data_IF_608940085671
#
_entry.id   IF_608940085671
#
_cell.length_a   1.000
_cell.length_b   1.000
_cell.length_c   1.000
_cell.angle_alpha   90.00
_cell.angle_beta   90.00
_cell.angle_gamma   90.00
#
_symmetry.space_group_name_H-M   'P 1'
#
loop_
_entity.id
_entity.type
_entity.pdbx_description
1 polymer ?
#
# COMPACT_ATOMS: atom_id res chain seq x y z
N UNK A 1 24.58 13.43 20.53
CA UNK A 1 24.04 12.55 19.95
C UNK A 1 23.90 12.40 18.99
N UNK A 2 23.69 10.42 18.94
CA UNK A 2 24.24 9.73 17.87
C UNK A 2 23.30 9.70 16.71
N UNK A 3 24.12 10.10 15.92
CA UNK A 3 23.22 10.08 14.25
C UNK A 3 22.15 8.72 14.27
N UNK A 4 22.74 7.75 14.71
CA UNK A 4 21.70 6.27 14.75
C UNK A 4 19.88 6.73 15.54
N UNK A 5 20.48 7.74 16.42
CA UNK A 5 18.88 8.19 17.02
C UNK A 5 18.62 9.18 15.88
N UNK A 6 18.89 9.87 15.46
CA UNK A 6 18.55 11.05 14.46
C UNK A 6 17.32 10.04 13.23
N UNK A 7 18.12 9.28 12.44
CA UNK A 7 17.43 8.27 11.40
C UNK A 7 16.18 7.52 12.21
N UNK A 8 16.21 6.62 13.31
CA UNK A 8 15.31 6.43 13.77
C UNK A 8 13.86 7.21 14.34
N UNK A 9 14.40 8.53 14.70
CA UNK A 9 13.37 9.44 15.20
C UNK A 9 12.93 9.93 13.53
N UNK A 10 13.59 10.21 12.39
CA UNK A 10 13.17 10.76 10.90
C UNK A 10 12.41 9.40 10.42
N UNK A 11 11.77 7.93 11.12
CA UNK A 11 11.78 6.82 10.74
C UNK A 11 10.09 7.16 11.34
N UNK A 12 10.16 7.44 12.53
CA UNK A 12 9.17 7.59 13.32
C UNK A 12 7.54 8.60 12.66
N UNK A 13 7.70 9.40 11.91
CA UNK A 13 6.48 9.82 11.44
C UNK A 13 5.93 8.81 10.73
N UNK A 14 6.90 8.49 9.89
CA UNK A 14 6.16 6.61 9.26
C UNK A 14 5.38 5.88 10.11
N UNK A 15 5.63 6.02 11.31
CA UNK A 15 4.65 5.04 12.30
C UNK A 15 3.53 6.03 13.31
N UNK A 16 4.11 7.15 13.48
CA UNK A 16 3.55 8.27 14.29
C UNK A 16 2.47 9.47 13.04
N UNK A 17 2.15 8.82 12.43
CA UNK A 17 1.12 9.32 11.86
C UNK A 17 -0.36 9.06 13.01
N UNK A 18 -0.33 9.32 13.77
CA UNK A 18 -1.76 9.71 15.03
C UNK A 18 -2.38 11.04 14.27
N UNK A 19 -2.15 11.70 13.42
CA UNK A 19 -2.69 12.73 12.88
C UNK A 19 -3.79 12.25 11.96
N UNK A 20 -5.02 12.00 12.94
CA UNK A 20 -6.19 11.38 12.19
C UNK A 20 -7.01 10.61 13.41
N UNK A 21 -6.87 10.31 14.39
CA UNK A 21 -7.20 9.37 15.12
C UNK A 21 -8.27 10.09 16.23
N UNK A 22 -8.94 11.82 15.99
CA UNK A 22 -10.11 11.55 16.52
C UNK A 22 -11.00 12.55 14.68
N UNK A 23 -12.05 11.62 14.75
CA UNK A 23 -12.74 12.54 13.97
C UNK A 23 -13.71 13.63 14.23
N UNK A 24 -14.08 14.61 13.36
CA UNK A 24 -14.42 16.04 13.68
C UNK A 24 -15.65 15.95 14.62
N UNK A 25 -16.06 15.31 14.39
CA UNK A 25 -17.47 14.84 15.55
C UNK A 25 -17.66 13.62 16.67
N UNK A 26 -16.59 14.12 17.57
CA UNK A 26 -16.86 13.87 18.98
C UNK A 26 -17.98 14.27 19.60
N UNK A 27 -19.07 14.04 19.09
CA UNK A 27 -20.75 14.41 19.46
C UNK A 27 -22.02 13.75 19.26
N UNK A 28 -21.93 12.97 18.36
CA UNK A 28 -23.13 12.37 17.73
C UNK A 28 -23.23 10.93 18.62
N UNK A 29 -23.90 10.45 19.21
CA UNK A 29 -24.16 8.86 19.27
C UNK A 29 -24.44 7.88 18.47
N UNK A 30 -24.98 8.31 17.34
CA UNK A 30 -25.93 7.31 16.69
C UNK A 30 -25.08 6.95 15.30
N UNK A 31 -23.70 7.47 15.26
CA UNK A 31 -22.52 7.16 13.97
C UNK A 31 -21.39 6.89 14.36
N UNK A 32 -20.85 6.39 15.97
CA UNK A 32 -19.51 5.98 16.18
C UNK A 32 -19.04 4.93 16.16
N UNK A 33 -20.18 3.48 15.68
CA UNK A 33 -19.82 2.43 15.57
C UNK A 33 -18.69 2.18 14.19
N UNK A 34 -19.38 2.60 13.63
CA UNK A 34 -19.01 2.84 12.14
C UNK A 34 -18.07 3.94 11.59
N UNK A 35 -17.86 4.86 12.32
CA UNK A 35 -16.56 5.81 12.27
C UNK A 35 -15.32 4.78 12.36
N UNK A 36 -15.19 4.53 14.11
CA UNK A 36 -13.87 3.91 14.79
C UNK A 36 -13.85 2.73 13.65
N UNK A 37 -14.60 1.70 12.81
CA UNK A 37 -14.47 0.46 12.24
C UNK A 37 -13.64 1.18 10.56
N UNK A 38 -14.54 1.82 9.84
CA UNK A 38 -13.93 2.49 8.67
C UNK A 38 -12.49 3.21 9.15
N UNK A 39 -12.51 4.04 10.03
CA UNK A 39 -11.02 4.85 10.18
C UNK A 39 -9.62 3.75 10.54
N UNK A 40 -10.12 2.91 11.00
CA UNK A 40 -8.97 1.80 11.17
C UNK A 40 -8.52 0.79 10.09
N UNK A 41 -9.58 0.87 9.19
CA UNK A 41 -9.70 -0.16 8.18
C UNK A 41 -9.03 0.62 6.74
N UNK A 42 -8.90 2.26 7.01
CA UNK A 42 -8.27 2.77 6.10
C UNK A 42 -6.85 2.93 6.28
N UNK A 43 -6.63 3.57 7.46
CA UNK A 43 -5.26 3.52 7.95
C UNK A 43 -4.58 2.10 7.68
N UNK A 44 -5.22 0.79 7.96
CA UNK A 44 -4.39 -0.32 8.02
C UNK A 44 -4.25 -0.90 6.05
N UNK A 45 -5.20 -0.25 5.00
CA UNK A 45 -5.42 -0.76 3.92
C UNK A 45 -4.30 0.67 3.37
N UNK A 46 -4.19 1.74 3.89
CA UNK A 46 -3.03 2.85 3.12
C UNK A 46 -1.55 2.12 3.28
N UNK A 47 -1.12 1.34 4.69
CA UNK A 47 0.48 1.21 5.12
C UNK A 47 0.41 0.16 4.32
N UNK A 48 -0.81 -0.79 4.08
CA UNK A 48 -0.89 -2.16 3.46
C UNK A 48 -0.14 -1.92 1.77
N UNK A 49 -0.99 -1.11 0.94
CA UNK A 49 -0.68 -0.40 0.01
C UNK A 49 0.79 0.07 -0.27
N UNK A 50 1.47 0.95 0.75
CA UNK A 50 2.56 1.23 0.38
C UNK A 50 3.42 0.13 0.21
N UNK A 51 3.56 -0.83 1.46
CA UNK A 51 4.09 -1.66 0.98
C UNK A 51 4.19 -2.36 0.37
N UNK A 52 3.14 -3.01 -0.80
CA UNK A 52 3.17 -3.83 -1.65
C UNK A 52 3.77 -3.17 -3.07
N UNK A 53 3.20 -1.92 -3.17
CA UNK A 53 3.50 -0.84 -4.24
C UNK A 53 5.43 -1.00 -3.87
N UNK A 54 5.91 -0.81 -3.14
CA UNK A 54 7.56 -0.56 -2.67
C UNK A 54 8.31 -2.05 -3.33
N UNK A 55 7.24 -3.64 -2.69
CA UNK A 55 7.70 -4.49 -3.09
C UNK A 55 7.86 -4.95 -4.48
N UNK A 56 6.24 -4.44 -4.99
CA UNK A 56 6.68 -4.49 -6.68
C UNK A 56 7.34 -3.71 -7.47
N UNK A 57 7.48 -3.05 -6.97
CA UNK A 57 8.73 -2.10 -7.80
C UNK A 57 10.17 -3.01 -7.72
N UNK A 58 10.29 -3.47 -6.27
CA UNK A 58 11.79 -4.45 -6.40
C UNK A 58 11.75 -5.61 -7.22
N UNK A 59 10.60 -5.86 -6.99
CA UNK A 59 10.08 -7.77 -7.96
C UNK A 59 9.77 -7.08 -9.65
N UNK A 60 9.43 -5.76 -10.50
CA UNK A 60 10.04 -5.17 -11.23
C UNK A 60 11.45 -4.79 -11.85
N UNK A 61 11.98 -4.44 -10.88
CA UNK A 61 13.45 -4.29 -11.13
C UNK A 61 14.14 -5.33 -11.43
N UNK A 62 13.92 -6.50 -10.22
CA UNK A 62 14.63 -7.44 -10.60
C UNK A 62 14.25 -8.56 -11.67
N UNK A 63 13.17 -8.08 -12.45
CA UNK A 63 12.67 -9.13 -13.53
C UNK A 63 13.12 -8.37 -14.71
N UNK A 64 13.11 -7.29 -14.68
CA UNK A 64 13.35 -6.69 -15.92
C UNK A 64 15.24 -6.39 -15.96
N UNK A 65 15.84 -6.42 -15.13
CA UNK A 65 17.28 -6.66 -15.04
C UNK A 65 17.83 -7.90 -15.73
N UNK A 66 16.51 -8.71 -14.75
CA UNK A 66 16.75 -10.55 -15.22
C UNK A 66 16.44 -10.74 -16.86
N UNK A 67 15.30 -10.06 -17.73
CA UNK A 67 15.05 -10.22 -19.00
C UNK A 67 16.54 -9.54 -19.73
N UNK A 68 17.27 -8.27 -19.76
CA UNK A 68 17.89 -7.35 -20.29
C UNK A 68 19.33 -8.11 -20.34
N UNK A 69 19.81 -9.10 -19.03
CA UNK A 69 20.81 -9.89 -19.20
C UNK A 69 20.19 -11.35 -19.41
N UNK A 70 19.50 -11.57 -20.32
CA UNK A 70 19.27 -13.47 -20.38
C UNK A 70 20.21 -13.08 -21.70
N UNK A 71 20.85 -12.52 -22.67
CA UNK A 71 21.91 -13.10 -23.41
C UNK A 71 21.34 -13.67 -24.44
N UNK A 72 20.09 -13.76 -24.97
CA UNK A 72 19.15 -14.18 -26.00
C UNK A 72 18.69 -15.96 -25.90
N UNK A 73 18.64 -16.19 -24.54
CA UNK A 73 17.62 -17.10 -23.92
C UNK A 73 16.59 -16.98 -23.80
N UNK A 74 15.69 -17.49 -24.85
CA UNK A 74 14.53 -17.20 -25.31
C UNK A 74 13.30 -17.62 -23.99
N UNK A 75 14.14 -18.56 -23.45
CA UNK A 75 13.41 -19.41 -21.79
C UNK A 75 12.97 -18.32 -20.74
N UNK A 76 14.51 -17.54 -20.59
CA UNK A 76 14.60 -16.99 -19.54
C UNK A 76 13.50 -15.76 -20.10
N UNK A 77 14.03 -14.94 -21.26
CA UNK A 77 12.89 -13.85 -21.46
C UNK A 77 11.33 -14.50 -21.66
N UNK A 78 10.85 -15.12 -22.09
CA UNK A 78 9.73 -15.55 -21.85
C UNK A 78 9.10 -15.56 -20.04
N UNK A 79 9.78 -16.31 -19.68
CA UNK A 79 9.68 -16.07 -18.38
C UNK A 79 9.29 -14.97 -17.52
N UNK A 80 10.22 -14.28 -17.91
CA UNK A 80 10.33 -12.65 -17.40
C UNK A 80 9.05 -11.84 -17.66
N UNK A 81 8.44 -12.20 -18.71
CA UNK A 81 7.17 -11.47 -19.68
C UNK A 81 5.93 -11.87 -18.84
N UNK A 82 5.83 -12.92 -18.31
CA UNK A 82 5.14 -14.10 -17.58
C UNK A 82 5.07 -12.92 -16.10
N UNK A 83 6.36 -13.11 -15.87
CA UNK A 83 6.41 -12.06 -14.08
C UNK A 83 5.96 -11.04 -13.92
N UNK A 84 6.38 -10.50 -14.89
CA UNK A 84 5.61 -8.55 -15.62
C UNK A 84 4.64 -8.95 -14.88
N UNK A 85 3.74 -9.61 -16.37
CA UNK A 85 2.04 -9.59 -15.89
C UNK A 85 1.41 -10.18 -14.94
N UNK A 86 2.12 -10.61 -14.16
CA UNK A 86 1.26 -11.32 -12.83
C UNK A 86 1.89 -9.97 -11.57
N UNK A 87 3.14 -9.16 -11.86
CA UNK A 87 2.79 -8.12 -10.96
C UNK A 87 2.21 -7.08 -11.64
N UNK A 88 1.27 -6.79 -13.01
CA UNK A 88 0.86 -5.73 -13.32
C UNK A 88 -0.32 -6.48 -12.71
N UNK A 89 -0.95 -7.55 -12.86
CA UNK A 89 -2.14 -8.02 -12.16
C UNK A 89 -2.43 -7.62 -11.01
N UNK A 90 -1.57 -8.20 -9.79
CA UNK A 90 -1.11 -7.84 -8.62
C UNK A 90 -1.77 -6.32 -8.37
N UNK A 91 -0.84 -5.26 -9.47
CA UNK A 91 -1.14 -3.94 -8.44
C UNK A 91 -2.47 -3.68 -8.98
N UNK A 92 -3.30 -3.90 -10.18
CA UNK A 92 -4.84 -4.21 -10.81
C UNK A 92 -5.38 -4.44 -9.93
N UNK A 93 -5.30 -5.56 -9.09
CA UNK A 93 -6.14 -6.00 -7.65
C UNK A 93 -5.82 -5.17 -7.04
N UNK A 94 -4.87 -4.67 -6.16
CA UNK A 94 -4.70 -3.75 -5.29
C UNK A 94 -5.35 -1.97 -5.71
N UNK A 95 -5.59 -1.64 -6.45
CA UNK A 95 -5.93 -0.58 -6.66
C UNK A 95 -7.88 -0.90 -6.86
N UNK A 96 -7.99 -2.16 -7.93
CA UNK A 96 -9.56 -2.37 -7.07
C UNK A 96 -10.06 -2.44 -6.07
N UNK A 97 -9.07 -2.90 -5.05
CA UNK A 97 -9.70 -3.04 -3.82
C UNK A 97 -9.68 -1.93 -2.68
N UNK A 98 -8.73 -0.51 -3.41
CA UNK A 98 -8.40 0.74 -2.98
C UNK A 98 -9.97 0.60 -3.34
N UNK A 99 -10.64 1.10 -4.77
CA UNK A 99 -11.39 1.67 -4.92
C UNK A 99 -12.65 1.28 -3.89
N UNK A 100 -12.75 -0.35 -3.79
CA UNK A 100 -14.29 -0.62 -3.23
C UNK A 100 -13.85 -0.27 -1.77
N UNK A 101 -13.08 -0.02 -0.98
CA UNK A 101 -12.73 0.19 0.62
C UNK A 101 -13.50 1.25 0.33
N UNK A 102 -12.90 2.22 0.01
CA UNK A 102 -13.47 3.58 -0.81
C UNK A 102 -14.58 3.90 -1.02
N UNK A 103 -15.47 3.34 -1.46
CA UNK A 103 -16.72 3.22 -1.94
C UNK A 103 -17.69 2.66 -0.93
N UNK A 104 -17.25 1.99 -0.31
CA UNK A 104 -17.83 1.16 0.83
C UNK A 104 -18.44 2.42 2.10
N UNK A 105 -16.41 2.93 2.14
CA UNK A 105 -16.84 3.76 3.38
C UNK A 105 -17.42 5.42 3.32
N UNK A 106 -17.29 5.40 1.87
CA UNK A 106 -17.99 6.78 1.50
C UNK A 106 -20.08 6.85 1.39
N UNK A 107 -20.07 5.51 1.57
CA UNK A 107 -21.93 5.20 1.53
C UNK A 107 -22.19 5.19 2.67
N UNK A 108 -21.46 4.53 4.17
CA UNK A 108 -21.62 5.00 5.62
C UNK A 108 -21.55 6.17 5.78
N UNK A 109 -20.65 7.19 5.51
CA UNK A 109 -20.68 8.54 5.27
C UNK A 109 -21.70 9.57 5.17
N UNK A 110 -22.66 8.76 4.80
CA UNK A 110 -24.21 9.93 4.09
C UNK A 110 -25.40 9.24 4.68
#
# INVERSE_FOLDING_TARGET
MNRLAFLLLTLLPGLASAEGLLPENFGDPENQTYAYVLYSLKHLGNVAIQIVFAVALVFLILTGYRMITSLGNDKAVQQSKMSILYIIIGILVVIGAYVIVNTLGQQILR
#
